data_IF_906651186318
#
_entry.id   IF_906651186318
#
_cell.length_a   1.000
_cell.length_b   1.000
_cell.length_c   1.000
_cell.angle_alpha   90.00
_cell.angle_beta   90.00
_cell.angle_gamma   90.00
#
_symmetry.space_group_name_H-M   'P 1'
#
loop_
_entity.id
_entity.type
_entity.pdbx_description
1 polymer ?
#
# COMPACT_ATOMS: atom_id res chain seq x y z
N UNK A 1 -14.12 -5.62 -2.68
CA UNK A 1 -12.66 -6.61 -1.90
C UNK A 1 -12.62 -7.42 -2.32
N UNK A 2 -11.09 -7.67 -2.40
CA UNK A 2 -11.10 -9.60 -3.09
C UNK A 2 -9.51 -10.34 -2.05
N UNK A 3 -10.08 -11.36 -1.74
CA UNK A 3 -8.96 -12.10 -1.02
C UNK A 3 -8.27 -13.20 -1.88
N UNK A 4 -6.76 -13.31 -1.64
CA UNK A 4 -6.29 -14.17 -2.11
C UNK A 4 -4.79 -14.69 -1.41
N UNK A 5 -5.38 -15.61 -0.85
CA UNK A 5 -4.59 -16.58 0.05
C UNK A 5 -4.78 -15.63 1.68
N UNK A 6 -3.77 -14.92 2.14
CA UNK A 6 -3.76 -14.00 3.22
C UNK A 6 -3.69 -12.60 3.10
N UNK A 7 -4.09 -12.04 1.34
CA UNK A 7 -3.88 -10.88 0.93
C UNK A 7 -5.30 -10.66 0.15
N UNK A 8 -5.47 -8.96 0.70
CA UNK A 8 -7.20 -8.19 -0.10
C UNK A 8 -6.45 -6.93 -0.66
N UNK A 9 -7.39 -6.55 -1.49
CA UNK A 9 -7.00 -5.02 -1.58
C UNK A 9 -8.47 -4.39 -1.85
N UNK A 10 -8.14 -3.12 -1.74
CA UNK A 10 -9.26 -2.23 -1.65
C UNK A 10 -9.28 -0.56 -2.54
N UNK A 11 -10.12 -0.44 -2.65
CA UNK A 11 -10.12 0.89 -3.90
C UNK A 11 -10.59 1.90 -2.93
N UNK A 12 -10.07 2.97 -3.08
CA UNK A 12 -10.18 4.22 -2.38
C UNK A 12 -10.12 5.47 -3.25
N UNK A 13 -10.98 6.48 -3.36
CA UNK A 13 -11.39 7.70 -4.09
C UNK A 13 -10.41 8.69 -3.56
N UNK A 14 -9.51 8.72 -3.01
CA UNK A 14 -8.51 9.62 -2.68
C UNK A 14 -7.23 8.68 -2.22
N UNK A 15 -5.79 9.27 -2.81
CA UNK A 15 -4.77 9.08 -1.99
C UNK A 15 -4.54 9.51 -0.44
N UNK A 16 -4.92 9.96 -0.64
CA UNK A 16 -5.27 11.03 1.28
C UNK A 16 -5.94 10.01 2.30
N UNK A 17 -7.19 9.45 1.81
CA UNK A 17 -7.82 8.16 2.39
C UNK A 17 -7.05 6.90 2.41
N UNK A 18 -5.92 6.73 1.31
CA UNK A 18 -5.90 5.22 1.13
C UNK A 18 -4.69 4.86 1.81
N UNK A 19 -4.01 6.45 2.45
CA UNK A 19 -2.42 6.01 3.29
C UNK A 19 -2.98 6.60 4.91
N UNK A 20 -4.18 7.25 4.95
CA UNK A 20 -4.57 7.22 6.68
C UNK A 20 -5.09 5.75 6.95
N UNK A 21 -5.76 4.86 5.97
CA UNK A 21 -6.38 4.07 6.18
C UNK A 21 -5.17 2.90 6.09
N UNK A 22 -4.18 3.18 5.68
CA UNK A 22 -3.00 1.98 5.71
C UNK A 22 -2.49 2.05 7.25
N UNK A 23 -2.31 3.37 7.73
CA UNK A 23 -1.40 3.92 8.78
C UNK A 23 -2.45 3.32 9.89
N UNK A 24 -3.71 3.46 9.79
CA UNK A 24 -4.40 3.35 10.93
C UNK A 24 -4.15 1.49 10.65
N UNK A 25 -4.48 0.85 9.74
CA UNK A 25 -4.09 -0.64 9.68
C UNK A 25 -2.74 -1.18 10.66
N UNK A 26 -1.80 -0.50 10.08
CA UNK A 26 -0.84 -0.70 10.79
C UNK A 26 -0.37 -0.59 12.02
N UNK A 27 -1.06 0.64 12.75
CA UNK A 27 -1.23 0.79 14.36
C UNK A 27 -2.31 -0.02 14.72
N UNK A 28 -2.99 -0.11 14.14
CA UNK A 28 -3.93 -1.66 14.82
C UNK A 28 -3.84 -2.73 15.19
N UNK A 29 -2.63 -3.09 13.99
CA UNK A 29 -1.63 -3.98 14.04
C UNK A 29 -0.71 -5.01 14.95
N UNK A 30 -0.15 -3.24 14.90
CA UNK A 30 0.56 -3.11 16.00
C UNK A 30 0.79 -3.11 17.54
N UNK A 31 -0.60 -2.81 17.86
CA UNK A 31 -1.33 -2.43 19.86
C UNK A 31 -2.35 -4.22 19.63
N UNK A 32 -2.92 -4.70 18.36
CA UNK A 32 -3.11 -5.86 18.64
C UNK A 32 -2.13 -7.11 18.72
N UNK A 33 -0.67 -6.78 18.49
CA UNK A 33 0.27 -7.57 18.48
C UNK A 33 0.64 -8.26 20.06
N UNK A 34 1.01 -9.37 20.13
CA UNK A 34 1.39 -9.85 21.23
C UNK A 34 3.01 -10.75 20.80
N UNK A 35 3.60 -11.26 21.95
CA UNK A 35 4.52 -12.30 21.52
C UNK A 35 3.65 -14.09 21.17
N UNK A 36 3.16 -13.89 21.54
CA UNK A 36 2.19 -15.18 21.30
C UNK A 36 1.26 -15.12 20.25
N UNK A 37 0.96 -13.90 19.80
CA UNK A 37 0.26 -14.09 18.91
C UNK A 37 0.83 -12.33 18.14
N UNK A 38 1.73 -12.41 17.25
CA UNK A 38 2.44 -11.65 16.31
C UNK A 38 1.09 -11.20 15.41
N UNK A 39 0.82 -10.07 14.98
CA UNK A 39 0.28 -9.38 13.62
C UNK A 39 1.17 -8.88 12.57
N UNK A 40 1.67 -9.23 11.60
CA UNK A 40 2.28 -8.30 11.22
C UNK A 40 1.88 -7.82 9.68
N UNK A 41 1.80 -7.34 9.13
CA UNK A 41 1.27 -7.27 8.17
C UNK A 41 2.10 -6.12 6.72
N UNK A 42 2.00 -6.21 5.67
CA UNK A 42 2.91 -5.58 4.47
C UNK A 42 1.85 -4.91 3.64
N UNK A 43 1.72 -3.26 3.53
CA UNK A 43 0.95 -2.80 2.91
C UNK A 43 1.24 -2.21 1.50
N UNK A 44 0.53 -1.82 0.62
CA UNK A 44 1.03 -1.19 -0.34
C UNK A 44 -0.09 -0.42 -1.01
N UNK A 45 0.30 0.86 -1.32
CA UNK A 45 -0.55 1.96 -2.10
C UNK A 45 0.38 2.22 -3.27
N UNK A 46 -1.30 2.10 -4.76
CA UNK A 46 -0.72 3.11 -5.60
C UNK A 46 -2.14 3.66 -5.91
N UNK A 47 -1.74 4.43 -6.99
CA UNK A 47 -2.76 5.68 -7.26
C UNK A 47 -3.03 5.31 -9.02
N UNK A 48 -4.40 5.38 -9.45
CA UNK A 48 -4.49 5.12 -10.96
C UNK A 48 -5.67 5.01 -11.18
N UNK A 49 -5.84 4.98 -12.61
CA UNK A 49 -7.67 4.58 -12.60
C UNK A 49 -7.95 3.20 -13.37
N UNK A 50 -8.36 3.02 -12.19
CA UNK A 50 -8.67 1.39 -12.32
C UNK A 50 -9.66 1.23 -13.64
N UNK A 51 -9.81 0.26 -14.66
CA UNK A 51 -11.15 0.22 -15.31
C UNK A 51 -12.02 -0.88 -14.80
N UNK A 52 -13.37 -0.49 -15.08
CA UNK A 52 -14.42 -1.27 -14.54
C UNK A 52 -14.27 -2.28 -15.73
N UNK A 53 -14.44 -3.75 -15.46
CA UNK A 53 -14.57 -4.65 -16.67
C UNK A 53 -15.15 -5.88 -15.27
N UNK A 54 -16.97 -6.15 -16.24
CA UNK A 54 -17.89 -7.26 -15.78
C UNK A 54 -17.75 -7.33 -14.09
N UNK A 55 -18.02 -5.65 -13.16
CA UNK A 55 -18.10 -5.67 -11.93
C UNK A 55 -16.89 -5.65 -11.21
N UNK A 56 -15.78 -5.72 -11.62
CA UNK A 56 -14.42 -5.69 -11.07
C UNK A 56 -13.48 -5.04 -11.53
N UNK A 57 -12.47 -4.46 -11.06
CA UNK A 57 -11.71 -3.25 -11.01
C UNK A 57 -10.09 -4.17 -11.77
N UNK A 58 -9.85 -3.69 -13.01
CA UNK A 58 -8.80 -4.78 -13.52
C UNK A 58 -7.67 -3.42 -14.25
N UNK A 59 -6.31 -3.59 -14.02
CA UNK A 59 -5.68 -2.58 -14.72
C UNK A 59 -3.88 -2.43 -13.97
N UNK A 60 -3.53 -1.83 -14.67
CA UNK A 60 -2.11 -1.76 -13.94
C UNK A 60 -1.45 -1.24 -12.57
N UNK A 61 -2.73 -0.23 -12.62
CA UNK A 61 -2.40 0.35 -10.98
C UNK A 61 -2.71 -0.82 -10.09
N UNK A 62 -3.93 -1.87 -10.34
CA UNK A 62 -4.23 -2.57 -9.19
C UNK A 62 -2.82 -4.02 -9.11
N UNK A 63 -2.37 -4.33 -10.26
CA UNK A 63 -1.18 -5.16 -10.36
C UNK A 63 0.23 -4.36 -9.51
N UNK A 64 0.19 -3.04 -9.79
CA UNK A 64 1.56 -2.29 -9.27
C UNK A 64 1.05 -2.51 -8.10
N UNK A 65 0.22 -2.05 -7.39
CA UNK A 65 -0.42 -2.32 -5.99
C UNK A 65 -0.16 -3.77 -4.98
N UNK A 66 -0.53 -4.32 -5.96
CA UNK A 66 -0.19 -6.30 -5.54
C UNK A 66 1.15 -5.61 -5.22
N UNK A 67 2.25 -5.80 -6.41
CA UNK A 67 3.37 -5.68 -6.48
C UNK A 67 4.18 -4.85 -5.18
N UNK A 68 3.71 -3.97 -5.00
CA UNK A 68 4.38 -3.03 -3.71
C UNK A 68 3.94 -3.97 -2.29
N UNK A 69 2.82 -4.56 -2.82
CA UNK A 69 2.37 -5.43 -0.99
C UNK A 69 3.50 -6.66 -0.82
N UNK A 70 3.28 -6.69 -1.79
CA UNK A 70 4.50 -8.06 -2.16
C UNK A 70 6.15 -8.15 -1.71
N UNK A 71 6.48 -6.99 -1.67
CA UNK A 71 7.55 -6.19 -2.11
C UNK A 71 7.49 -5.63 -0.57
N UNK A 72 6.55 -5.31 0.39
CA UNK A 72 6.60 -4.89 1.82
C UNK A 72 7.13 -5.98 2.23
N UNK A 73 8.00 -5.89 3.55
CA UNK A 73 8.41 -6.78 4.62
C UNK A 73 7.00 -6.46 5.78
N UNK A 74 7.21 -7.37 6.64
CA UNK A 74 6.46 -7.15 8.05
C UNK A 74 6.36 -6.04 8.72
N UNK A 75 5.21 -5.57 8.90
CA UNK A 75 5.14 -4.09 9.17
C UNK A 75 5.73 -3.05 8.85
N UNK A 76 5.86 -3.09 7.13
CA UNK A 76 6.20 -2.23 6.15
C UNK A 76 5.00 -1.66 5.48
N UNK A 77 4.86 -0.21 5.19
CA UNK A 77 3.77 0.10 4.29
C UNK A 77 4.50 0.82 3.45
N UNK A 78 4.35 1.16 2.29
CA UNK A 78 4.65 1.12 0.95
C UNK A 78 3.97 2.15 -0.03
N UNK A 79 4.11 3.09 -0.59
CA UNK A 79 3.64 3.80 -1.08
C UNK A 79 4.64 4.23 -2.81
N UNK A 80 3.54 4.47 -3.76
CA UNK A 80 4.25 4.60 -4.92
C UNK A 80 4.52 5.93 -4.77
N UNK A 81 5.52 6.30 -5.85
CA UNK A 81 5.62 7.62 -6.04
C UNK A 81 4.73 8.46 -6.46
N UNK A 82 3.77 8.12 -7.32
CA UNK A 82 2.53 8.49 -7.22
C UNK A 82 1.67 9.23 -6.62
N UNK A 83 1.52 7.63 -5.39
CA UNK A 83 0.86 8.30 -3.84
C UNK A 83 1.60 9.57 -3.52
N UNK A 84 2.67 9.35 -3.60
CA UNK A 84 3.47 10.56 -2.88
C UNK A 84 3.52 12.24 -3.21
N UNK A 85 3.09 11.93 -4.46
CA UNK A 85 3.09 13.18 -5.92
C UNK A 85 1.49 13.80 -5.39
N UNK A 86 0.49 13.00 -5.20
CA UNK A 86 -0.55 13.46 -4.55
C UNK A 86 -0.96 14.11 -3.51
N UNK A 87 -0.11 13.59 -2.70
CA UNK A 87 -0.21 13.97 -1.13
C UNK A 87 -0.22 15.62 -1.03
N UNK A 88 -0.74 16.51 0.04
CA UNK A 88 -0.13 17.29 0.77
C UNK A 88 0.73 17.44 1.14
N UNK A 89 1.75 18.61 1.32
CA UNK A 89 2.98 18.60 2.72
C UNK A 89 2.33 18.09 3.97
N UNK A 90 0.99 18.43 4.25
CA UNK A 90 0.39 18.67 5.74
C UNK A 90 -0.25 16.85 5.98
N UNK A 91 -0.24 16.35 4.79
CA UNK A 91 -0.65 14.57 4.62
C UNK A 91 0.51 14.02 5.15
N UNK A 92 1.91 14.55 4.47
CA UNK A 92 2.67 13.50 4.18
C UNK A 92 3.98 13.58 5.58
N UNK A 93 3.42 11.74 5.76
CA UNK A 93 4.46 11.38 7.41
C UNK A 93 5.90 10.83 6.55
N UNK A 94 7.09 11.05 7.17
CA UNK A 94 8.13 11.09 6.79
C UNK A 94 8.26 9.49 6.16
N UNK A 95 8.92 9.91 4.74
CA UNK A 95 8.97 8.80 3.72
C UNK A 95 10.37 8.17 3.38
N UNK A 96 11.10 7.28 3.16
CA UNK A 96 11.74 6.98 2.57
C UNK A 96 11.92 6.12 1.55
N UNK A 97 12.96 6.47 0.74
CA UNK A 97 12.92 5.71 -0.69
C UNK A 97 13.18 4.09 -0.75
N UNK A 98 12.80 3.23 -1.06
CA UNK A 98 12.47 1.33 -0.77
C UNK A 98 12.69 1.18 -2.20
N UNK A 99 14.13 0.63 -2.22
CA UNK A 99 14.15 -0.45 -3.42
C UNK A 99 13.14 -1.35 -3.41
N UNK A 100 12.52 -1.56 -4.68
CA UNK A 100 12.07 -2.92 -4.42
C UNK A 100 11.82 -3.38 -6.36
N UNK A 101 11.16 -4.77 -6.22
CA UNK A 101 11.19 -5.06 -7.65
C UNK A 101 9.97 -6.18 -7.98
N UNK A 102 9.69 -5.17 -9.43
CA UNK A 102 8.41 -5.21 -10.08
C UNK A 102 8.01 -6.38 -10.77
N UNK A 103 8.40 -7.73 -11.11
CA UNK A 103 8.32 -8.32 -11.98
C UNK A 103 7.14 -8.30 -12.53
N UNK A 104 7.66 -8.17 -14.10
CA UNK A 104 6.24 -7.94 -15.20
C UNK A 104 5.45 -6.19 -15.16
N UNK A 105 5.75 -5.69 -14.55
CA UNK A 105 5.68 -4.37 -14.76
C UNK A 105 6.39 -3.31 -15.81
N UNK A 106 6.07 -2.57 -16.43
CA UNK A 106 6.40 -2.04 -17.41
C UNK A 106 6.89 -0.26 -16.70
N UNK A 107 7.94 0.29 -16.54
CA UNK A 107 8.44 1.60 -16.47
C UNK A 107 7.59 1.69 -14.22
N UNK A 108 8.15 0.36 -14.18
CA UNK A 108 7.48 0.13 -12.19
C UNK A 108 7.78 1.74 -12.22
N UNK A 109 6.83 2.07 -10.65
CA UNK A 109 6.84 3.50 -10.46
C UNK A 109 8.49 3.59 -8.86
N UNK A 110 8.98 3.92 -8.36
CA UNK A 110 9.67 4.30 -6.89
C UNK A 110 8.74 3.64 -6.06
N UNK A 111 8.72 3.16 -5.16
CA UNK A 111 8.77 3.03 -3.94
C UNK A 111 8.90 4.02 -2.66
N UNK A 112 8.40 4.13 -2.08
CA UNK A 112 8.53 4.55 -0.53
C UNK A 112 8.38 4.54 0.53
N UNK A 113 8.93 3.92 1.75
CA UNK A 113 8.68 3.68 2.78
C UNK A 113 7.61 4.84 3.68
N UNK A 114 6.95 4.24 4.31
CA UNK A 114 6.19 5.48 5.24
C UNK A 114 6.61 4.92 6.79
N UNK A 115 6.85 6.00 7.55
CA UNK A 115 7.08 6.25 8.99
C UNK A 115 5.63 5.97 9.73
N UNK A 116 5.45 5.32 9.95
CA UNK A 116 3.87 4.55 10.84
C UNK A 116 3.25 5.16 12.30
N UNK A 117 4.66 4.60 12.90
CA UNK A 117 4.93 4.23 14.00
C UNK A 117 4.66 5.30 15.27
N UNK A 118 3.87 5.56 16.32
CA UNK A 118 3.45 6.82 16.41
C UNK A 118 4.67 7.24 17.16
#
# INVERSE_FOLDING_TARGET
MKTEGDSFYVVFDSARQALSCGVGIQRAAARASTPDRPIRIGIGIHAGEPVPHDGQFVGSAINVAARLAQNAAADELLVSDVVRGLLRTSDIAPMHERAVTMKGITDPPRAYEVSWRE
#
